data_IF_841677274672
#
_entry.id   IF_841677274672
#
_cell.length_a   1.000
_cell.length_b   1.000
_cell.length_c   1.000
_cell.angle_alpha   90.00
_cell.angle_beta   90.00
_cell.angle_gamma   90.00
#
_symmetry.space_group_name_H-M   'P 1'
#
loop_
_entity.id
_entity.type
_entity.pdbx_description
1 polymer ?
#
# COMPACT_ATOMS: atom_id res chain seq x y z
N UNK A 1 10.01 -0.99 13.05
CA UNK A 1 8.69 -0.06 12.27
C UNK A 1 8.76 1.02 11.55
N UNK A 2 8.27 1.36 10.17
CA UNK A 2 8.15 2.43 9.51
C UNK A 2 7.16 3.57 10.22
N UNK A 3 7.22 4.06 11.29
CA UNK A 3 5.83 4.96 11.40
C UNK A 3 6.28 6.51 10.78
N UNK A 4 5.60 7.07 9.60
CA UNK A 4 5.80 8.31 9.05
C UNK A 4 5.15 9.36 10.80
N UNK A 5 6.01 9.49 11.58
CA UNK A 5 5.51 10.64 12.48
C UNK A 5 5.26 11.94 11.83
N UNK A 6 3.75 12.00 12.33
CA UNK A 6 3.06 12.92 12.63
C UNK A 6 3.29 14.47 11.51
N UNK A 7 2.33 14.94 10.69
CA UNK A 7 1.74 16.16 10.22
C UNK A 7 2.59 16.22 8.95
N UNK A 8 3.36 15.52 7.94
CA UNK A 8 4.32 16.67 6.89
C UNK A 8 3.87 15.46 5.72
N UNK A 9 3.49 14.04 5.89
CA UNK A 9 3.14 13.45 4.92
C UNK A 9 1.55 13.33 3.90
N UNK A 10 1.28 15.03 3.74
CA UNK A 10 0.11 15.07 3.12
C UNK A 10 0.42 15.39 1.58
N UNK A 11 1.83 15.72 1.10
CA UNK A 11 1.96 16.13 -0.15
C UNK A 11 3.22 14.58 -0.46
N UNK A 12 2.83 13.35 -0.02
CA UNK A 12 3.03 11.75 -0.11
C UNK A 12 2.35 11.81 -1.58
N UNK A 13 2.86 11.20 -2.46
CA UNK A 13 1.84 11.13 -3.88
C UNK A 13 2.23 9.50 -4.35
N UNK A 14 3.93 9.20 -4.04
CA UNK A 14 4.58 7.81 -4.52
C UNK A 14 4.86 7.28 -3.15
N UNK A 15 4.45 6.46 -2.64
CA UNK A 15 5.13 4.90 -1.92
C UNK A 15 6.34 4.32 -2.64
N UNK A 16 7.15 3.68 -2.00
CA UNK A 16 8.04 2.36 -2.15
C UNK A 16 7.91 1.66 -0.61
N UNK A 17 7.86 0.29 -0.93
CA UNK A 17 7.27 -0.39 0.29
C UNK A 17 8.74 -1.69 -0.55
N UNK A 18 9.48 -1.83 0.42
CA UNK A 18 10.71 -2.85 0.31
C UNK A 18 10.05 -4.23 0.37
N UNK A 19 10.95 -5.45 -0.27
CA UNK A 19 10.46 -6.94 -0.39
C UNK A 19 10.65 -7.37 0.64
N UNK A 20 11.46 -6.54 2.51
CA UNK A 20 11.41 -7.40 3.37
C UNK A 20 10.69 -6.86 4.01
N UNK A 21 9.81 -6.18 3.79
CA UNK A 21 8.38 -5.38 4.50
C UNK A 21 7.50 -6.69 5.02
N UNK A 22 7.39 -6.98 6.55
CA UNK A 22 6.16 -7.80 6.90
C UNK A 22 5.10 -7.27 7.23
N UNK A 23 5.03 -6.16 7.67
CA UNK A 23 3.82 -5.56 8.44
C UNK A 23 4.20 -3.74 8.53
N UNK A 24 2.80 -3.89 8.36
CA UNK A 24 2.51 -1.64 8.36
C UNK A 24 1.75 -1.88 8.95
N UNK A 25 2.07 -0.80 9.96
CA UNK A 25 1.19 -1.03 11.28
C UNK A 25 -0.56 0.22 10.73
N UNK A 26 -1.47 0.43 12.00
CA UNK A 26 -2.86 1.03 11.62
C UNK A 26 -2.41 2.54 11.15
N UNK A 27 -2.81 3.22 10.26
CA UNK A 27 -2.96 4.62 10.09
C UNK A 27 -1.58 5.03 10.06
N UNK A 28 -0.47 3.83 9.18
CA UNK A 28 0.52 4.56 8.94
C UNK A 28 0.36 5.59 7.79
N UNK A 29 -0.88 5.37 6.97
CA UNK A 29 -0.29 6.03 5.31
C UNK A 29 -1.75 7.47 5.18
N UNK A 30 -2.63 6.69 6.41
CA UNK A 30 -4.05 7.52 6.59
C UNK A 30 -4.77 8.83 5.94
N UNK A 31 -3.63 9.70 6.46
CA UNK A 31 -3.32 10.77 6.14
C UNK A 31 -2.76 11.53 4.76
N UNK A 32 -2.62 10.64 4.27
CA UNK A 32 -1.52 10.61 3.08
C UNK A 32 -3.02 10.42 1.69
N UNK A 33 -2.31 11.05 0.12
CA UNK A 33 -3.07 11.42 -0.67
C UNK A 33 -1.89 10.70 -1.56
N UNK A 34 -1.56 9.40 -1.55
CA UNK A 34 -0.96 8.88 -2.44
C UNK A 34 -1.93 8.17 -3.53
N UNK A 35 -1.12 8.23 -4.85
CA UNK A 35 -1.06 7.89 -5.86
C UNK A 35 -0.64 6.57 -6.76
N UNK A 36 0.38 6.59 -6.25
CA UNK A 36 1.34 5.63 -6.85
C UNK A 36 1.96 4.32 -5.57
N UNK A 37 1.71 3.49 -5.44
CA UNK A 37 2.20 2.17 -4.24
C UNK A 37 2.88 1.09 -5.00
N UNK A 38 3.99 1.37 -4.99
CA UNK A 38 5.18 0.34 -5.68
C UNK A 38 5.64 -0.92 -4.67
N UNK A 39 4.86 -1.95 -4.56
CA UNK A 39 5.63 -3.07 -3.45
C UNK A 39 6.67 -3.73 -4.19
N UNK A 40 7.54 -3.92 -3.71
CA UNK A 40 8.28 -5.22 -4.37
C UNK A 40 8.09 -6.20 -3.48
N UNK A 41 7.34 -6.89 -2.72
CA UNK A 41 6.97 -7.93 -1.96
C UNK A 41 6.38 -9.54 -2.84
N UNK A 42 6.91 -10.19 -3.00
CA UNK A 42 6.04 -11.33 -3.43
C UNK A 42 4.60 -11.74 -2.89
N UNK A 43 4.86 -12.03 -1.84
CA UNK A 43 3.40 -11.82 -0.90
C UNK A 43 3.08 -10.67 -0.13
N UNK A 44 1.98 -10.46 0.22
CA UNK A 44 1.40 -8.71 0.69
C UNK A 44 1.94 -9.18 2.16
N UNK A 45 2.17 -7.96 2.35
CA UNK A 45 2.29 -8.02 3.77
C UNK A 45 1.48 -7.62 4.64
N UNK A 46 1.35 -8.15 6.23
CA UNK A 46 -0.22 -7.92 6.83
C UNK A 46 -0.35 -6.28 7.01
N UNK A 47 -1.18 -6.04 7.07
CA UNK A 47 -1.69 -4.58 6.97
C UNK A 47 -3.53 -4.92 7.23
N UNK A 48 -3.79 -3.52 8.39
CA UNK A 48 -4.73 -3.68 8.94
C UNK A 48 -5.66 -2.57 7.84
N UNK A 49 -6.96 -2.32 8.13
CA UNK A 49 -8.15 -1.98 6.81
C UNK A 49 -7.79 -0.37 7.04
N UNK A 50 -7.16 0.26 8.31
CA UNK A 50 -7.02 1.65 8.41
C UNK A 50 -5.67 1.66 8.25
N UNK A 51 -4.78 1.06 7.49
CA UNK A 51 -3.59 1.65 7.04
C UNK A 51 -3.19 2.59 6.17
N UNK A 52 -4.29 2.48 4.89
CA UNK A 52 -4.35 3.61 4.53
C UNK A 52 -5.26 4.50 4.10
N UNK A 53 -6.08 5.30 3.28
CA UNK A 53 -7.11 6.20 3.25
C UNK A 53 -7.98 5.83 1.92
N UNK A 54 -9.45 6.22 2.29
CA UNK A 54 -10.12 5.87 1.49
C UNK A 54 -10.07 6.36 0.08
N UNK A 55 -9.28 7.35 0.19
CA UNK A 55 -9.14 8.32 -1.35
C UNK A 55 -7.64 7.10 -2.40
N UNK A 56 -6.90 6.31 -1.05
CA UNK A 56 -6.10 6.03 -1.97
C UNK A 56 -6.43 4.22 -2.57
N UNK A 57 -7.10 3.51 -1.56
CA UNK A 57 -7.72 2.07 -2.39
C UNK A 57 -8.60 2.67 -3.36
N UNK A 58 -9.11 3.92 -3.71
CA UNK A 58 -10.05 3.88 -4.75
C UNK A 58 -9.13 5.17 -6.09
N UNK A 59 -8.59 5.58 -5.27
CA UNK A 59 -7.63 6.11 -6.66
C UNK A 59 -6.38 6.11 -7.33
N UNK A 60 -5.64 5.22 -5.99
CA UNK A 60 -3.71 4.80 -5.95
C UNK A 60 -3.87 3.58 -7.18
N UNK A 61 -2.88 3.62 -7.49
CA UNK A 61 -2.26 2.34 -8.47
C UNK A 61 -1.44 1.63 -7.46
N UNK A 62 -1.85 0.55 -7.16
CA UNK A 62 -0.97 -0.40 -6.55
C UNK A 62 0.01 -0.94 -7.68
N UNK A 63 1.26 -1.02 -7.69
CA UNK A 63 1.98 -1.92 -8.34
C UNK A 63 2.66 -2.47 -7.53
N UNK A 64 2.54 -4.37 -8.27
CA UNK A 64 3.07 -5.19 -7.49
C UNK A 64 4.21 -5.95 -8.22
N UNK A 65 4.70 -6.97 -7.83
CA UNK A 65 5.94 -7.09 -8.59
C UNK A 65 5.15 -8.95 -9.75
N UNK A 66 5.74 -8.98 -10.95
CA UNK A 66 4.88 -9.60 -12.08
C UNK A 66 4.76 -10.97 -11.46
N UNK A 67 3.89 -11.80 -11.87
CA UNK A 67 3.07 -13.19 -11.15
C UNK A 67 2.22 -12.89 -9.68
N UNK A 68 2.49 -12.24 -8.89
CA UNK A 68 2.09 -11.58 -7.80
C UNK A 68 0.54 -11.07 -7.42
N UNK A 69 -0.13 -10.61 -8.87
CA UNK A 69 -1.43 -9.79 -9.00
C UNK A 69 -2.53 -10.71 -8.06
N UNK A 70 -2.29 -12.16 -9.01
CA UNK A 70 -4.00 -12.51 -7.69
C UNK A 70 -3.64 -12.88 -6.67
N UNK A 71 -2.42 -12.91 -5.64
CA UNK A 71 -2.37 -12.79 -4.39
C UNK A 71 -2.90 -11.96 -3.83
N UNK A 72 -2.19 -10.30 -4.31
CA UNK A 72 -2.99 -9.42 -4.00
C UNK A 72 -4.43 -9.20 -3.82
N UNK A 73 -4.78 -9.24 -5.30
CA UNK A 73 -6.43 -9.37 -5.31
C UNK A 73 -7.05 -10.29 -4.16
N UNK A 74 -6.34 -11.17 -3.50
CA UNK A 74 -7.10 -12.04 -2.99
C UNK A 74 -6.84 -12.34 -1.61
N UNK A 75 -6.42 -11.12 -1.46
CA UNK A 75 -5.54 -10.72 0.59
C UNK A 75 -6.19 -9.39 0.76
N UNK A 76 -6.16 -9.61 2.50
CA UNK A 76 -7.15 -9.43 3.17
C UNK A 76 -6.48 -7.43 3.08
N UNK A 77 -7.29 -6.47 2.98
CA UNK A 77 -7.02 -4.71 2.73
C UNK A 77 -6.76 -5.05 1.17
N UNK A 78 -5.59 -5.64 0.80
CA UNK A 78 -5.13 -5.30 -0.09
C UNK A 78 -5.76 -5.53 -1.83
N UNK A 79 -6.74 -6.07 -1.85
CA UNK A 79 -7.79 -6.27 -2.44
C UNK A 79 -9.06 -5.03 -2.79
N UNK A 80 -8.90 -4.23 -1.43
CA UNK A 80 -9.70 -3.00 -1.80
C UNK A 80 -9.14 -1.66 -2.57
N UNK A 81 -7.95 -2.13 -3.11
CA UNK A 81 -7.60 -1.27 -4.00
C UNK A 81 -7.78 -1.57 -5.26
N UNK A 82 -8.55 -0.45 -5.99
CA UNK A 82 -9.48 -0.78 -7.22
C UNK A 82 -8.42 -0.83 -8.02
N UNK A 83 -7.23 -0.26 -8.32
CA UNK A 83 -6.27 -0.48 -9.38
C UNK A 83 -5.30 -1.03 -8.91
N UNK A 84 -4.61 -2.35 -9.64
CA UNK A 84 -3.82 -3.21 -9.25
C UNK A 84 -2.62 -3.96 -10.56
N UNK A 85 -1.42 -3.10 -10.07
CA UNK A 85 -0.98 -3.32 -11.98
C UNK A 85 0.64 -4.16 -11.80
N UNK A 86 0.73 -5.16 -12.32
CA UNK A 86 2.53 -5.74 -12.16
C UNK A 86 3.34 -4.78 -13.15
N UNK A 87 4.85 -4.95 -12.01
CA UNK A 87 5.67 -4.26 -13.18
C UNK A 87 6.96 -5.15 -12.60
#
# INVERSE_FOLDING_TARGET
>A
MIGCKYYNCTKLTSLVIGEKVKEIGEWAFKATKLKEIHIKALAPPTIEHDTFSDYAYSSATLYVPKGSKKVYQNANVWKEFHNIIEE
#
